data_IF_729199003302
#
_entry.id   IF_729199003302
#
_cell.length_a   1.000
_cell.length_b   1.000
_cell.length_c   1.000
_cell.angle_alpha   90.00
_cell.angle_beta   90.00
_cell.angle_gamma   90.00
#
_symmetry.space_group_name_H-M   'P 1'
#
loop_
_entity.id
_entity.type
_entity.pdbx_description
1 polymer ?
#
# COMPACT_ATOMS: atom_id res chain seq x y z
N UNK A 1 -12.20 -5.34 -16.62
CA UNK A 1 -13.02 -7.05 -16.62
C UNK A 1 -12.44 -7.68 -16.11
N UNK A 2 -11.05 -8.15 -16.70
CA UNK A 2 -10.70 -10.07 -16.69
C UNK A 2 -10.25 -10.38 -14.88
N UNK A 3 -9.61 -9.25 -14.34
CA UNK A 3 -9.02 -10.01 -12.77
C UNK A 3 -10.11 -10.04 -12.14
N UNK A 4 -11.21 -9.51 -11.72
CA UNK A 4 -12.57 -9.82 -10.71
C UNK A 4 -13.41 -10.95 -10.83
N UNK A 5 -12.89 -11.26 -12.44
CA UNK A 5 -13.05 -13.07 -13.37
C UNK A 5 -12.59 -13.67 -13.09
N UNK A 6 -10.86 -13.30 -12.74
CA UNK A 6 -9.96 -13.72 -12.40
C UNK A 6 -9.98 -14.40 -11.46
N UNK A 7 -10.67 -13.59 -10.60
CA UNK A 7 -10.73 -14.13 -8.77
C UNK A 7 -12.07 -15.00 -8.91
N UNK A 8 -13.46 -15.00 -9.67
CA UNK A 8 -14.12 -16.05 -10.20
C UNK A 8 -13.45 -17.23 -10.75
N UNK A 9 -13.10 -17.09 -11.36
CA UNK A 9 -12.17 -18.17 -12.12
C UNK A 9 -10.94 -18.76 -11.51
N UNK A 10 -10.36 -18.25 -10.23
CA UNK A 10 -9.35 -18.60 -9.82
C UNK A 10 -10.66 -19.64 -8.65
N UNK A 11 -11.56 -18.87 -8.38
CA UNK A 11 -11.99 -19.15 -7.25
C UNK A 11 -12.77 -21.02 -8.42
N UNK A 12 -13.38 -20.96 -9.66
CA UNK A 12 -14.11 -21.99 -10.43
C UNK A 12 -12.75 -22.60 -10.49
N UNK A 13 -11.51 -22.61 -10.56
CA UNK A 13 -10.44 -23.37 -11.12
C UNK A 13 -10.54 -24.51 -10.22
N UNK A 14 -9.87 -23.90 -8.67
CA UNK A 14 -10.56 -24.72 -7.38
C UNK A 14 -11.55 -25.42 -7.42
N UNK A 15 -12.68 -25.59 -8.23
CA UNK A 15 -13.80 -26.15 -8.46
C UNK A 15 -14.20 -27.28 -9.06
N UNK A 16 -12.93 -28.04 -9.38
CA UNK A 16 -13.27 -29.00 -10.65
C UNK A 16 -13.31 -30.15 -9.97
N UNK A 17 -13.40 -30.77 -8.71
CA UNK A 17 -13.85 -32.20 -8.37
C UNK A 17 -14.82 -32.17 -7.03
N UNK A 18 -16.43 -32.44 -7.49
CA UNK A 18 -17.35 -33.15 -7.10
C UNK A 18 -17.04 -34.32 -7.21
N UNK A 19 -17.23 -35.47 -6.50
CA UNK A 19 -17.69 -36.33 -6.11
C UNK A 19 -19.17 -36.87 -5.83
N UNK A 20 -20.57 -37.19 -7.00
CA UNK A 20 -21.77 -37.42 -7.07
C UNK A 20 -21.47 -38.00 -5.60
N UNK A 21 -22.56 -37.55 -4.40
CA UNK A 21 -23.01 -38.40 -2.89
C UNK A 21 -23.52 -39.27 -3.45
N UNK A 22 -23.60 -40.66 -2.97
CA UNK A 22 -24.48 -41.51 -2.83
C UNK A 22 -25.76 -41.49 -2.27
N UNK A 23 -26.76 -41.59 -2.83
CA UNK A 23 -28.05 -41.75 -2.36
C UNK A 23 -28.23 -42.45 -1.03
N UNK A 24 -28.62 -41.57 -0.51
CA UNK A 24 -28.08 -41.57 1.76
C UNK A 24 -29.15 -41.05 2.23
N UNK A 25 -29.76 -41.83 2.77
CA UNK A 25 -30.86 -41.62 3.72
C UNK A 25 -30.75 -40.41 5.04
N UNK A 26 -32.75 -39.93 4.82
CA UNK A 26 -33.60 -38.65 6.11
C UNK A 26 -32.26 -37.82 6.52
N UNK A 27 -31.63 -36.81 6.38
CA UNK A 27 -30.38 -36.60 7.75
C UNK A 27 -31.05 -35.86 8.83
N UNK A 28 -30.77 -36.20 9.96
CA UNK A 28 -31.26 -35.94 11.47
C UNK A 28 -31.19 -34.23 11.69
N UNK A 29 -32.23 -33.76 11.56
CA UNK A 29 -31.96 -32.04 11.59
C UNK A 29 -30.56 -31.65 13.29
N UNK A 30 -30.39 -32.50 13.92
CA UNK A 30 -30.02 -32.50 15.24
C UNK A 30 -28.68 -32.09 15.08
N UNK A 31 -27.91 -32.98 13.85
CA UNK A 31 -26.48 -33.27 13.16
C UNK A 31 -26.62 -32.10 12.48
N UNK A 32 -26.70 -31.61 11.39
CA UNK A 32 -26.83 -30.09 10.94
C UNK A 32 -26.43 -28.78 11.76
N UNK A 33 -27.77 -28.71 12.86
CA UNK A 33 -27.33 -27.32 13.25
C UNK A 33 -26.01 -27.44 14.35
N UNK A 34 -25.55 -28.76 14.79
CA UNK A 34 -24.48 -28.91 15.33
C UNK A 34 -23.03 -28.55 14.25
N UNK A 35 -23.04 -29.10 13.10
CA UNK A 35 -22.08 -29.04 11.85
C UNK A 35 -21.78 -26.90 11.47
N UNK A 36 -23.40 -26.59 11.57
CA UNK A 36 -23.43 -25.02 11.28
C UNK A 36 -22.65 -24.45 12.83
N UNK A 37 -23.37 -24.33 13.82
CA UNK A 37 -22.56 -24.09 14.93
C UNK A 37 -20.82 -24.06 14.91
N UNK A 38 -20.50 -25.09 14.45
CA UNK A 38 -19.00 -25.78 14.47
C UNK A 38 -18.44 -24.77 13.78
N UNK A 39 -18.86 -24.59 12.38
CA UNK A 39 -18.24 -24.09 11.39
C UNK A 39 -18.35 -22.12 11.64
N UNK A 40 -19.19 -21.78 12.55
CA UNK A 40 -19.69 -19.88 12.70
C UNK A 40 -17.98 -20.12 13.49
N UNK A 41 -18.05 -21.07 14.88
CA UNK A 41 -16.95 -21.01 15.37
C UNK A 41 -15.36 -20.75 14.79
N UNK A 42 -15.61 -21.45 13.80
CA UNK A 42 -13.96 -21.91 13.27
C UNK A 42 -14.12 -20.33 12.40
N UNK A 43 -14.99 -20.08 11.48
CA UNK A 43 -15.26 -18.76 11.36
C UNK A 43 -14.72 -17.45 12.33
N UNK A 44 -15.08 -17.08 13.30
CA UNK A 44 -15.04 -16.58 14.33
C UNK A 44 -13.35 -16.49 14.92
N UNK A 45 -13.42 -17.41 14.54
CA UNK A 45 -11.32 -18.04 15.34
C UNK A 45 -10.56 -16.74 14.66
N UNK A 46 -11.02 -16.81 12.87
CA UNK A 46 -9.85 -16.08 11.65
C UNK A 46 -10.57 -14.60 11.86
N UNK A 47 -11.31 -14.04 13.19
CA UNK A 47 -11.69 -12.55 13.32
C UNK A 47 -11.90 -11.90 12.13
N UNK A 48 -13.30 -12.25 11.44
CA UNK A 48 -13.61 -12.00 9.86
C UNK A 48 -14.37 -10.09 10.57
N UNK A 49 -13.93 -8.99 9.70
CA UNK A 49 -14.32 -8.21 9.62
C UNK A 49 -15.43 -7.71 9.61
N UNK A 50 -16.13 -6.60 9.96
CA UNK A 50 -17.23 -6.11 9.94
C UNK A 50 -17.41 -5.49 9.01
N UNK A 51 -18.42 -5.33 8.15
CA UNK A 51 -18.39 -4.81 6.74
C UNK A 51 -20.01 -3.32 6.88
N UNK A 52 -19.85 -2.53 7.07
CA UNK A 52 -20.78 -1.07 7.42
C UNK A 52 -21.37 -0.55 6.32
N UNK A 53 -20.84 -1.06 5.00
CA UNK A 53 -20.98 -0.18 3.60
C UNK A 53 -19.97 0.80 3.74
N UNK A 54 -20.74 2.01 2.52
CA UNK A 54 -19.55 3.32 2.46
C UNK A 54 -19.15 3.35 0.83
N UNK A 55 -19.14 4.53 0.47
CA UNK A 55 -18.70 5.41 -0.09
C UNK A 55 -17.11 4.97 -1.05
N UNK A 56 -16.07 4.63 0.06
CA UNK A 56 -14.78 3.92 -0.02
C UNK A 56 -14.83 2.53 -0.83
N UNK A 57 -14.11 2.69 -1.96
CA UNK A 57 -13.75 1.50 -2.64
C UNK A 57 -12.78 0.61 -2.01
N UNK A 58 -11.40 1.22 -1.20
CA UNK A 58 -10.74 0.80 -1.02
C UNK A 58 -11.11 -0.24 0.62
N UNK A 59 -12.12 0.03 1.35
CA UNK A 59 -12.88 -0.52 2.52
C UNK A 59 -13.28 -1.60 1.91
N UNK A 60 -14.54 -1.51 0.80
CA UNK A 60 -15.37 -2.60 0.47
C UNK A 60 -14.10 -3.69 -0.32
N UNK A 61 -13.00 -3.64 -1.06
CA UNK A 61 -11.67 -4.66 -1.13
C UNK A 61 -11.52 -5.39 -0.40
N UNK A 62 -10.81 -4.54 0.66
CA UNK A 62 -10.13 -5.09 1.63
C UNK A 62 -11.09 -6.41 2.31
N UNK A 63 -12.42 -5.89 2.59
CA UNK A 63 -13.33 -6.47 3.16
C UNK A 63 -13.10 -7.84 2.16
N UNK A 64 -13.57 -7.70 1.15
CA UNK A 64 -13.81 -8.83 0.42
C UNK A 64 -12.55 -9.99 0.25
N UNK A 65 -11.35 -9.25 0.01
CA UNK A 65 -10.18 -10.22 0.11
C UNK A 65 -10.12 -10.78 1.11
N UNK A 66 -10.39 -10.60 2.64
CA UNK A 66 -9.99 -11.01 4.02
C UNK A 66 -11.63 -11.61 4.21
N UNK A 67 -12.16 -11.86 3.49
CA UNK A 67 -13.20 -13.00 3.42
C UNK A 67 -12.72 -14.25 2.80
N UNK A 68 -12.43 -13.84 1.34
CA UNK A 68 -11.89 -14.95 0.21
C UNK A 68 -11.17 -15.53 1.16
N UNK A 69 -10.15 -15.05 1.52
CA UNK A 69 -8.34 -15.63 2.57
C UNK A 69 -9.15 -16.58 3.26
N UNK A 70 -10.29 -16.01 4.38
CA UNK A 70 -10.99 -16.95 5.53
C UNK A 70 -11.79 -18.12 4.50
N UNK A 71 -12.13 -17.91 3.93
CA UNK A 71 -13.36 -19.25 3.33
C UNK A 71 -12.25 -20.44 2.30
N UNK A 72 -10.91 -19.63 1.73
CA UNK A 72 -10.30 -20.41 1.36
C UNK A 72 -9.64 -21.23 2.01
N UNK A 73 -9.42 -20.61 3.29
CA UNK A 73 -8.70 -21.84 4.04
C UNK A 73 -9.44 -22.60 4.86
N UNK A 74 -10.49 -22.09 5.15
CA UNK A 74 -11.80 -23.27 5.89
C UNK A 74 -12.46 -24.08 4.88
N UNK A 75 -12.32 -24.06 3.57
CA UNK A 75 -12.56 -24.49 2.19
C UNK A 75 -14.65 -24.89 2.60
N UNK A 76 -15.20 -23.80 3.06
CA UNK A 76 -16.51 -23.47 3.17
C UNK A 76 -17.15 -23.89 1.59
N UNK A 77 -18.07 -24.08 1.23
CA UNK A 77 -19.22 -24.59 0.07
C UNK A 77 -19.82 -23.01 -0.17
N UNK A 78 -19.64 -23.01 -1.23
CA UNK A 78 -20.01 -21.60 -1.72
C UNK A 78 -21.66 -21.07 -1.37
N UNK A 79 -22.40 -21.99 -0.84
CA UNK A 79 -23.83 -21.08 -0.07
C UNK A 79 -23.14 -20.80 1.22
N UNK A 80 -22.00 -21.92 2.32
CA UNK A 80 -21.75 -20.63 3.71
C UNK A 80 -21.30 -20.14 3.28
N UNK A 81 -20.51 -20.02 2.32
CA UNK A 81 -19.55 -18.77 2.32
C UNK A 81 -20.36 -17.05 2.08
N UNK A 82 -22.16 -17.69 1.35
CA UNK A 82 -22.93 -16.23 1.44
C UNK A 82 -23.27 -16.40 2.63
N UNK A 83 -23.89 -17.04 3.09
CA UNK A 83 -24.16 -16.79 5.01
C UNK A 83 -23.23 -16.18 5.63
N UNK A 84 -22.13 -16.58 6.19
CA UNK A 84 -21.48 -16.25 6.85
C UNK A 84 -20.65 -14.87 6.38
N UNK A 85 -20.74 -14.97 5.12
CA UNK A 85 -20.26 -13.08 4.29
C UNK A 85 -21.73 -12.00 4.84
N UNK A 86 -22.54 -12.66 4.89
CA UNK A 86 -23.80 -11.75 4.60
C UNK A 86 -23.69 -12.09 6.23
N UNK A 87 -23.63 -12.65 7.21
CA UNK A 87 -23.57 -12.60 9.08
C UNK A 87 -22.70 -11.35 9.10
N UNK A 88 -21.22 -11.08 8.47
CA UNK A 88 -20.54 -9.85 8.41
C UNK A 88 -21.09 -8.29 8.40
N UNK A 89 -21.99 -8.48 7.34
CA UNK A 89 -22.62 -7.08 6.85
C UNK A 89 -23.45 -6.70 7.94
N UNK A 90 -23.65 -5.30 8.56
CA UNK A 90 -24.23 -4.34 9.33
C UNK A 90 -24.63 -2.77 8.60
N UNK A 91 -25.10 -2.51 9.50
CA UNK A 91 -25.48 -1.03 8.58
C UNK A 91 -26.19 -0.69 7.33
N UNK A 92 -25.81 -0.21 6.79
CA UNK A 92 -26.03 0.33 5.09
C UNK A 92 -25.78 -1.22 4.02
N UNK A 93 -24.87 -1.45 4.29
CA UNK A 93 -24.68 -2.74 3.98
C UNK A 93 -25.74 -4.27 4.14
N UNK A 94 -26.09 -4.23 5.07
CA UNK A 94 -26.95 -4.99 5.62
C UNK A 94 -28.09 -4.98 4.83
N UNK A 95 -28.83 -3.90 5.09
CA UNK A 95 -29.72 -2.94 3.99
C UNK A 95 -30.13 -2.92 3.24
N UNK A 96 -28.55 -3.34 2.29
CA UNK A 96 -28.71 -3.42 0.93
C UNK A 96 -28.72 -4.70 0.46
N UNK A 97 -28.17 -6.07 0.89
CA UNK A 97 -28.63 -7.32 1.00
C UNK A 97 -29.40 -8.20 1.28
N UNK A 98 -30.75 -7.45 2.33
CA UNK A 98 -31.84 -7.62 2.21
C UNK A 98 -32.57 -7.28 0.69
N UNK A 99 -32.88 -6.14 0.42
CA UNK A 99 -32.86 -5.99 -1.24
C UNK A 99 -32.34 -6.93 -2.18
N UNK A 100 -31.30 -6.99 -2.39
CA UNK A 100 -30.50 -8.40 -3.26
C UNK A 100 -31.25 -9.71 -2.69
N UNK A 101 -31.03 -10.49 -1.48
CA UNK A 101 -32.42 -11.43 -1.28
C UNK A 101 -33.39 -11.45 -1.83
N UNK A 102 -34.18 -10.88 -1.46
CA UNK A 102 -35.97 -10.40 -2.27
C UNK A 102 -35.46 -10.40 -3.59
N UNK A 103 -34.91 -9.89 -4.59
CA UNK A 103 -34.58 -10.33 -5.61
C UNK A 103 -34.30 -11.54 -6.06
N UNK A 104 -33.21 -11.95 -5.09
CA UNK A 104 -32.58 -13.09 -6.00
C UNK A 104 -34.18 -14.41 -5.37
N UNK A 105 -35.15 -14.16 -4.86
CA UNK A 105 -36.50 -15.17 -4.23
C UNK A 105 -36.96 -15.19 -5.66
N UNK A 106 -37.25 -14.12 -6.14
CA UNK A 106 -38.03 -13.41 -6.90
C UNK A 106 -37.35 -13.96 -8.53
N UNK A 107 -36.03 -14.17 -9.03
CA UNK A 107 -35.63 -14.28 -9.94
C UNK A 107 -35.20 -16.12 -9.65
N UNK A 108 -35.04 -16.50 -9.01
CA UNK A 108 -34.84 -17.95 -8.59
C UNK A 108 -33.25 -17.75 -8.35
N UNK A 109 -32.60 -16.67 -8.56
CA UNK A 109 -30.61 -16.77 -8.44
C UNK A 109 -30.11 -17.72 -7.22
N UNK A 110 -29.65 -18.55 -8.15
CA UNK A 110 -28.74 -19.15 -6.97
C UNK A 110 -27.83 -19.26 -6.11
N UNK A 111 -27.77 -19.21 -4.45
CA UNK A 111 -27.34 -18.86 -3.12
C UNK A 111 -25.64 -19.18 -3.62
N UNK A 112 -25.28 -18.76 -4.29
CA UNK A 112 -23.34 -18.81 -4.35
C UNK A 112 -22.67 -17.86 -3.93
N UNK A 113 -21.23 -17.74 -3.86
CA UNK A 113 -20.48 -16.96 -3.60
C UNK A 113 -20.10 -16.16 -4.93
N UNK A 114 -20.04 -16.86 -5.83
CA UNK A 114 -19.91 -15.91 -7.59
C UNK A 114 -20.86 -15.06 -7.32
N UNK A 115 -22.25 -15.62 -7.78
CA UNK A 115 -23.23 -14.14 -7.42
C UNK A 115 -23.28 -13.31 -5.93
N UNK A 116 -22.91 -13.22 -5.16
CA UNK A 116 -22.56 -12.37 -3.70
C UNK A 116 -22.09 -11.67 -4.75
N UNK A 117 -20.59 -11.90 -4.82
CA UNK A 117 -19.68 -11.02 -5.48
C UNK A 117 -19.91 -9.98 -6.73
N UNK A 118 -20.89 -10.83 -7.32
CA UNK A 118 -20.99 -10.04 -8.48
C UNK A 118 -21.93 -8.85 -8.02
N UNK A 119 -23.04 -8.60 -7.33
CA UNK A 119 -24.02 -8.08 -6.92
C UNK A 119 -23.17 -7.15 -5.90
N UNK A 120 -22.39 -7.33 -4.68
CA UNK A 120 -21.18 -6.51 -4.67
C UNK A 120 -20.29 -5.98 -5.34
N UNK A 121 -19.83 -6.24 -6.38
CA UNK A 121 -19.29 -5.60 -7.23
C UNK A 121 -19.97 -4.70 -7.39
N UNK A 122 -21.21 -5.15 -8.18
CA UNK A 122 -22.31 -4.14 -8.42
C UNK A 122 -22.33 -2.61 -7.66
N UNK A 123 -22.39 -2.90 -6.80
CA UNK A 123 -22.57 -1.88 -5.70
C UNK A 123 -21.75 -0.90 -5.57
N UNK A 124 -20.60 -1.72 -4.84
CA UNK A 124 -19.39 -0.71 -4.11
C UNK A 124 -17.84 -0.52 -5.44
N UNK A 125 -18.28 -1.21 -6.58
CA UNK A 125 -17.44 -1.45 -8.16
C UNK A 125 -17.89 -1.01 -9.27
N UNK A 126 -18.82 0.25 -8.89
CA UNK A 126 -19.34 0.56 -10.69
C UNK A 126 -18.61 0.95 -11.38
N UNK A 127 -18.47 1.09 -12.67
CA UNK A 127 -17.68 1.12 -13.94
C UNK A 127 -17.05 2.47 -13.40
N UNK A 128 -17.42 3.62 -13.04
CA UNK A 128 -17.05 4.87 -12.89
C UNK A 128 -16.02 4.71 -11.64
N UNK A 129 -15.97 3.74 -10.75
CA UNK A 129 -14.94 3.77 -9.71
C UNK A 129 -13.84 2.50 -9.88
N UNK A 130 -14.41 1.75 -11.46
CA UNK A 130 -13.34 0.85 -11.94
C UNK A 130 -12.08 1.98 -12.58
N UNK A 131 -12.84 2.54 -13.12
CA UNK A 131 -12.06 3.50 -14.11
C UNK A 131 -11.67 4.61 -13.15
N UNK A 132 -11.55 4.96 -12.27
CA UNK A 132 -10.91 5.88 -11.21
C UNK A 132 -10.06 4.97 -11.04
N UNK A 133 -9.60 3.64 -10.94
CA UNK A 133 -9.04 2.94 -10.42
C UNK A 133 -7.90 2.56 -10.90
N UNK A 134 -8.68 2.03 -12.16
CA UNK A 134 -7.53 2.45 -13.66
C UNK A 134 -6.64 3.37 -14.30
N UNK A 135 -7.51 4.44 -14.03
CA UNK A 135 -6.94 6.02 -13.56
C UNK A 135 -5.68 6.14 -12.98
N UNK A 136 -5.82 5.64 -11.20
CA UNK A 136 -4.86 5.68 -10.26
C UNK A 136 -3.60 4.71 -11.01
N UNK A 137 -3.80 4.15 -11.82
CA UNK A 137 -2.64 3.00 -11.84
C UNK A 137 -2.47 3.30 -13.70
N UNK A 138 -2.84 4.40 -14.20
CA UNK A 138 -2.10 4.72 -15.26
C UNK A 138 -1.22 6.41 -14.91
N UNK A 139 -1.90 6.82 -14.03
CA UNK A 139 -0.97 8.13 -13.53
C UNK A 139 0.24 7.75 -12.01
N UNK A 140 -0.04 6.83 -12.09
CA UNK A 140 1.27 6.03 -11.03
C UNK A 140 2.54 6.11 -11.47
N UNK A 141 3.25 7.04 -10.73
CA UNK A 141 4.28 6.87 -10.55
C UNK A 141 5.00 7.59 -8.67
N UNK A 142 6.91 7.11 -9.40
CA UNK A 142 7.05 6.80 -7.85
C UNK A 142 7.37 8.28 -7.05
N UNK A 143 7.82 9.32 -8.04
CA UNK A 143 7.73 10.84 -7.18
C UNK A 143 8.59 10.69 -6.27
N UNK A 144 8.22 10.95 -4.99
CA UNK A 144 8.97 11.17 -3.72
C UNK A 144 9.30 10.15 -3.12
N UNK A 145 8.47 8.93 -3.61
CA UNK A 145 8.37 7.77 -3.18
C UNK A 145 9.70 6.67 -3.01
N UNK A 146 9.72 5.56 -2.20
CA UNK A 146 11.01 4.88 -2.17
C UNK A 146 10.60 3.90 -3.45
N UNK A 147 11.23 3.35 -4.27
CA UNK A 147 11.13 2.26 -5.32
C UNK A 147 10.53 0.86 -4.55
N UNK A 148 10.55 0.51 -3.28
CA UNK A 148 9.69 -0.21 -2.74
C UNK A 148 8.20 0.06 -2.12
N UNK A 149 8.18 1.64 -1.84
CA UNK A 149 6.83 1.64 -1.82
C UNK A 149 5.75 1.89 -3.11
N UNK A 150 6.74 2.30 -4.44
CA UNK A 150 6.39 2.70 -5.56
C UNK A 150 5.88 1.58 -6.28
N UNK A 151 6.73 0.36 -5.20
CA UNK A 151 6.29 -1.28 -5.86
C UNK A 151 4.87 -1.92 -5.48
N UNK A 152 5.35 -1.77 -4.08
CA UNK A 152 3.68 -1.95 -3.55
C UNK A 152 2.74 -1.27 -4.22
N UNK A 153 2.75 0.02 -4.31
CA UNK A 153 1.40 0.40 -4.57
C UNK A 153 1.26 0.36 -6.29
N UNK A 154 2.33 -0.12 -6.92
CA UNK A 154 2.25 -0.86 -8.34
C UNK A 154 1.11 -2.01 -8.58
N UNK A 155 1.93 -3.15 -7.33
CA UNK A 155 1.42 -3.72 -7.34
C UNK A 155 -0.49 -4.13 -6.94
N UNK A 156 -0.44 -3.20 -6.05
CA UNK A 156 -1.83 -3.35 -5.19
C UNK A 156 -3.02 -2.30 -6.25
N UNK A 157 -2.32 -1.66 -7.73
CA UNK A 157 -3.07 -0.80 -8.13
C UNK A 157 -3.15 -1.76 -9.77
N UNK A 158 -2.45 -2.78 -9.83
CA UNK A 158 -2.33 -3.66 -11.09
C UNK A 158 -3.69 -4.19 -11.40
N UNK A 159 -4.22 -4.85 -10.28
CA UNK A 159 -5.61 -5.79 -10.09
C UNK A 159 -6.21 -4.41 -10.63
N UNK A 160 -6.68 -3.38 -10.89
CA UNK A 160 -7.60 -2.69 -11.77
C UNK A 160 -7.36 -2.79 -13.20
N UNK A 161 -6.20 -3.29 -13.40
CA UNK A 161 -5.51 -2.83 -15.07
C UNK A 161 -5.05 -3.67 -15.99
N UNK A 162 -5.84 -4.88 -16.10
CA UNK A 162 -4.89 -6.24 -16.38
C UNK A 162 -4.51 -6.15 -17.56
N UNK A 163 -5.15 -5.34 -18.41
CA UNK A 163 -4.63 -5.38 -20.04
C UNK A 163 -3.22 -4.19 -19.33
N UNK A 164 -2.92 -3.81 -19.32
CA UNK A 164 -1.80 -2.99 -19.14
C UNK A 164 -0.59 -3.75 -18.89
N UNK A 165 -0.81 -4.98 -18.18
CA UNK A 165 0.44 -5.34 -17.47
C UNK A 165 0.22 -7.06 -17.63
N UNK A 166 -0.45 -7.34 -18.86
CA UNK A 166 -1.20 -8.62 -19.33
C UNK A 166 0.53 -9.53 -19.58
N UNK A 167 1.36 -9.00 -20.41
CA UNK A 167 2.66 -9.22 -20.58
C UNK A 167 3.85 -9.01 -19.84
N UNK A 168 4.61 -9.95 -19.05
CA UNK A 168 6.07 -9.62 -18.52
C UNK A 168 6.51 -8.59 -18.95
N UNK A 169 6.68 -8.33 -20.46
CA UNK A 169 7.33 -7.01 -21.12
C UNK A 169 6.11 -5.63 -20.70
N UNK A 170 4.82 -6.12 -21.03
CA UNK A 170 3.82 -4.75 -20.58
C UNK A 170 4.15 -4.45 -19.24
N UNK A 171 4.19 -5.40 -18.23
CA UNK A 171 4.52 -5.14 -16.84
C UNK A 171 5.92 -4.24 -16.39
N UNK A 172 6.97 -5.36 -17.39
CA UNK A 172 7.72 -4.09 -17.06
C UNK A 172 8.21 -2.37 -17.46
N UNK A 173 7.85 -2.53 -18.62
CA UNK A 173 7.80 -1.26 -19.78
C UNK A 173 7.04 -0.26 -18.80
N UNK A 174 5.54 -0.75 -18.15
CA UNK A 174 4.56 0.12 -17.33
C UNK A 174 5.40 0.34 -15.79
N UNK A 175 5.50 -0.10 -15.24
CA UNK A 175 6.97 -0.13 -14.29
C UNK A 175 7.99 0.54 -14.10
N UNK A 176 8.50 0.25 -15.53
CA UNK A 176 9.84 1.77 -15.77
C UNK A 176 9.02 3.07 -16.34
N UNK A 177 8.47 3.05 -16.61
CA UNK A 177 7.72 4.54 -17.13
C UNK A 177 7.53 5.25 -15.45
N UNK A 178 6.49 4.57 -14.80
CA UNK A 178 6.45 5.19 -13.98
C UNK A 178 7.70 5.77 -12.54
N UNK A 179 8.68 4.92 -12.89
CA UNK A 179 10.07 5.25 -12.18
C UNK A 179 10.51 6.85 -11.82
N UNK A 180 11.02 6.95 -11.08
CA UNK A 180 11.82 8.59 -11.22
C UNK A 180 12.89 8.37 -12.47
N UNK A 181 13.16 9.43 -13.18
CA UNK A 181 13.30 9.65 -14.39
C UNK A 181 15.25 9.31 -14.39
N UNK A 182 15.56 9.76 -13.19
CA UNK A 182 17.13 9.19 -12.86
C UNK A 182 17.25 7.64 -12.62
N UNK A 183 16.35 7.10 -12.31
CA UNK A 183 16.79 5.72 -12.35
C UNK A 183 15.86 5.40 -13.42
N UNK A 184 15.63 5.51 -14.28
CA UNK A 184 14.67 5.43 -15.77
C UNK A 184 16.30 5.18 -16.44
N UNK A 185 16.73 6.49 -16.63
CA UNK A 185 18.37 6.41 -17.29
C UNK A 185 19.18 5.27 -17.13
N UNK A 186 19.55 5.12 -15.39
CA UNK A 186 20.02 4.16 -14.71
C UNK A 186 19.88 2.22 -15.60
N UNK A 187 18.33 2.70 -15.60
CA UNK A 187 18.29 0.98 -16.28
C UNK A 187 18.09 0.93 -17.61
N UNK A 188 18.34 1.91 -18.74
CA UNK A 188 17.87 2.45 -20.04
C UNK A 188 19.01 1.27 -21.32
N UNK A 189 19.79 1.36 -20.71
CA UNK A 189 20.64 0.19 -21.17
C UNK A 189 21.43 -1.26 -20.74
N UNK A 190 19.95 -1.53 -19.48
CA UNK A 190 20.24 -2.68 -18.83
C UNK A 190 19.42 -4.15 -20.08
N UNK A 191 19.64 -4.90 -19.86
CA UNK A 191 18.57 -6.39 -20.25
C UNK A 191 17.61 -6.26 -19.33
N UNK A 192 15.90 -6.04 -19.15
CA UNK A 192 15.46 -6.64 -18.10
C UNK A 192 14.26 -7.69 -19.02
N UNK A 193 14.31 -8.86 -18.22
CA UNK A 193 13.26 -9.85 -19.03
C UNK A 193 11.97 -9.89 -18.10
N UNK A 194 11.90 -9.49 -16.80
CA UNK A 194 10.69 -10.14 -15.62
C UNK A 194 10.89 -8.87 -15.14
N UNK A 195 9.63 -8.63 -14.45
CA UNK A 195 9.49 -7.79 -13.50
C UNK A 195 10.23 -7.71 -12.06
N UNK A 196 10.27 -9.31 -11.54
CA UNK A 196 11.54 -9.20 -10.24
C UNK A 196 12.70 -8.68 -10.83
N UNK A 197 13.35 -8.57 -12.11
CA UNK A 197 14.62 -7.87 -12.85
C UNK A 197 14.43 -6.71 -12.64
N UNK A 198 13.70 -5.83 -12.82
CA UNK A 198 13.30 -4.63 -13.04
C UNK A 198 13.09 -4.19 -11.40
N UNK A 199 12.54 -4.80 -10.58
CA UNK A 199 12.08 -4.22 -8.94
C UNK A 199 13.96 -4.14 -8.38
N UNK A 200 14.48 -5.46 -8.79
CA UNK A 200 16.14 -5.53 -7.88
C UNK A 200 16.62 -5.10 -8.72
N UNK A 201 16.75 -3.93 -9.90
CA UNK A 201 17.37 -3.57 -10.27
C UNK A 201 17.43 -2.01 -10.27
N UNK A 202 15.79 -2.15 -10.07
CA UNK A 202 15.56 -0.93 -9.71
C UNK A 202 16.13 0.08 -7.92
N UNK A 203 15.76 -0.75 -7.37
CA UNK A 203 16.36 -1.09 -5.81
C UNK A 203 17.52 -0.47 -5.18
N UNK A 204 18.47 -1.58 -6.63
CA UNK A 204 20.11 -0.72 -6.37
C UNK A 204 20.41 -0.03 -7.09
N UNK A 205 19.62 0.53 -8.15
CA UNK A 205 20.11 1.91 -8.61
C UNK A 205 20.04 2.61 -7.76
N UNK A 206 18.63 3.22 -6.94
CA UNK A 206 17.96 3.89 -5.87
C UNK A 206 19.31 4.18 -4.40
N UNK A 207 19.39 2.77 -4.40
CA UNK A 207 20.89 2.80 -2.99
C UNK A 207 22.39 3.32 -3.83
N UNK A 208 22.64 3.19 -4.62
CA UNK A 208 23.68 3.42 -5.45
C UNK A 208 23.76 5.49 -5.56
N UNK A 209 22.86 5.62 -5.38
CA UNK A 209 22.27 7.12 -5.84
C UNK A 209 21.90 8.02 -4.58
N UNK A 210 21.93 7.11 -2.98
CA UNK A 210 21.67 7.68 -1.97
C UNK A 210 23.35 7.66 -1.40
N UNK A 211 23.85 6.45 -1.98
CA UNK A 211 25.09 6.69 -1.64
C UNK A 211 26.12 7.70 -2.16
N UNK A 212 26.15 8.02 -3.61
CA UNK A 212 26.67 8.68 -4.06
C UNK A 212 25.99 10.17 -3.51
N UNK A 213 24.74 10.57 -3.32
CA UNK A 213 24.38 12.03 -2.56
C UNK A 213 25.27 12.16 -1.18
N UNK A 214 25.34 10.92 -0.18
CA UNK A 214 26.05 10.91 0.95
C UNK A 214 27.68 11.03 1.00
N UNK A 215 27.95 10.67 -0.02
CA UNK A 215 29.39 10.95 0.00
C UNK A 215 29.56 12.59 -0.61
N UNK A 216 29.04 12.99 -1.83
CA UNK A 216 28.74 14.44 -2.30
C UNK A 216 28.61 15.30 -0.74
N UNK A 217 27.78 14.84 -0.07
CA UNK A 217 27.45 15.78 1.55
C UNK A 217 28.58 15.96 2.30
N UNK A 218 29.28 14.51 2.19
CA UNK A 218 30.48 14.43 3.32
C UNK A 218 31.83 15.40 2.63
N UNK A 219 31.89 14.88 1.43
CA UNK A 219 33.03 16.12 0.56
C UNK A 219 32.49 17.58 0.82
N UNK A 220 31.30 17.79 0.53
CA UNK A 220 31.06 19.11 0.93
C UNK A 220 31.40 20.06 2.51
N UNK A 221 31.24 18.60 3.21
CA UNK A 221 30.97 19.48 4.53
C UNK A 221 32.81 19.55 5.03
N UNK A 222 33.16 18.83 4.49
CA UNK A 222 34.77 19.26 4.88
C UNK A 222 35.50 19.96 4.46
N UNK A 223 35.02 20.81 3.05
CA UNK A 223 35.94 21.97 2.69
C UNK A 223 34.56 23.19 2.63
N UNK A 224 33.83 23.27 3.58
CA UNK A 224 32.98 24.31 3.90
C UNK A 224 33.53 24.55 5.29
N UNK A 225 34.84 24.09 5.66
CA UNK A 225 35.19 24.42 7.30
C UNK A 225 36.62 25.49 7.66
N UNK A 226 37.40 25.40 6.31
CA UNK A 226 38.11 26.15 6.17
C UNK A 226 38.09 27.55 5.37
N UNK A 227 37.54 28.52 6.15
CA UNK A 227 37.87 30.02 5.86
C UNK A 227 37.62 30.79 7.15
N UNK A 228 38.81 31.13 8.26
CA UNK A 228 38.94 32.14 9.22
C UNK A 228 40.66 32.29 9.06
N UNK A 229 41.15 32.76 8.35
CA UNK A 229 41.96 33.69 8.20
C UNK A 229 43.51 33.92 9.47
N UNK A 230 44.64 33.35 8.47
CA UNK A 230 45.75 33.54 9.09
C UNK A 230 45.96 34.95 8.36
N UNK A 231 45.98 36.45 9.52
CA UNK A 231 46.80 36.87 8.87
C UNK A 231 47.02 38.05 10.10
N UNK A 232 48.47 37.52 10.84
CA UNK A 232 49.02 38.81 11.24
C UNK A 232 50.52 38.25 11.92
N UNK A 233 51.74 38.11 11.67
CA UNK A 233 53.31 38.01 12.06
C UNK A 233 53.33 39.13 13.03
N UNK A 234 54.26 37.97 14.42
CA UNK A 234 55.38 39.07 14.53
C UNK A 234 56.15 37.68 15.25
N UNK A 235 57.63 37.28 15.15
CA UNK A 235 58.55 36.80 16.16
C UNK A 235 58.41 37.61 17.61
N UNK A 236 59.23 36.86 18.39
CA UNK A 236 59.54 37.37 19.82
C UNK A 236 61.14 37.34 20.26
N UNK A 237 61.27 38.61 20.18
CA UNK A 237 62.64 39.10 20.56
C UNK A 237 62.43 39.55 21.77
N UNK A 238 63.67 38.41 22.39
CA UNK A 238 64.40 38.85 23.94
C UNK A 238 64.45 40.00 24.28
N UNK A 239 64.24 41.06 24.87
CA UNK A 239 65.04 42.29 25.66
C UNK A 239 64.49 42.84 26.75
N UNK A 240 65.55 42.74 27.58
CA UNK A 240 65.10 42.93 29.51
C UNK A 240 65.17 44.78 29.71
N UNK A 241 64.60 45.57 30.25
CA UNK A 241 65.34 46.98 30.50
C UNK A 241 63.87 47.09 31.32
N UNK A 242 64.05 48.22 32.63
CA UNK A 242 63.22 48.45 33.82
C UNK A 242 62.72 50.23 33.51
N UNK A 243 62.11 50.04 34.03
CA UNK A 243 62.14 51.32 34.80
C UNK A 243 60.10 52.06 34.50
N UNK A 244 59.34 52.06 36.00
CA UNK A 244 59.16 53.34 36.53
C UNK A 244 57.71 53.60 35.96
N UNK A 245 56.31 53.81 36.59
CA UNK A 245 55.87 55.06 36.95
C UNK A 245 54.60 55.46 35.99
N UNK A 246 53.49 55.36 37.30
CA UNK A 246 52.21 56.49 37.26
C UNK A 246 51.48 56.34 36.28
N UNK A 247 49.83 55.68 36.97
CA UNK A 247 48.86 56.16 36.79
C UNK A 247 48.52 57.91 37.07
N UNK A 248 47.16 58.18 36.98
CA UNK A 248 45.98 58.25 36.76
C UNK A 248 44.98 59.19 35.87
N UNK A 249 43.85 58.89 35.72
CA UNK A 249 42.75 59.42 35.42
C UNK A 249 42.03 59.07 34.37
N UNK A 250 40.64 58.14 34.96
CA UNK A 250 39.24 58.52 35.51
C UNK A 250 38.40 58.80 34.57
N UNK A 251 37.13 58.50 33.73
CA UNK A 251 35.95 58.96 33.99
C UNK A 251 34.97 57.57 33.34
N UNK A 252 34.02 57.14 33.73
CA UNK A 252 32.75 57.23 33.95
C UNK A 252 31.40 58.12 33.23
N UNK A 253 31.14 57.30 33.10
CA UNK A 253 29.88 57.18 32.03
C UNK A 253 29.06 56.03 31.56
N UNK A 254 28.02 55.72 32.10
CA UNK A 254 26.75 54.93 31.75
C UNK A 254 25.51 56.10 32.08
N UNK A 255 24.57 55.40 32.00
CA UNK A 255 23.78 54.79 30.95
C UNK A 255 22.32 55.71 30.73
N UNK A 256 21.22 54.94 30.32
CA UNK A 256 20.66 54.02 29.21
C UNK A 256 19.84 54.27 28.80
N UNK A 257 18.91 52.67 28.03
CA UNK A 257 17.36 52.68 27.85
C UNK A 257 16.53 53.03 26.35
N UNK A 258 16.13 52.93 25.81
CA UNK A 258 15.02 51.62 25.88
C UNK A 258 14.29 51.52 24.91
N UNK A 259 13.08 50.54 24.30
CA UNK A 259 12.18 50.65 23.28
C UNK A 259 11.58 49.79 22.60
N UNK A 260 10.59 48.83 22.90
CA UNK A 260 9.92 48.14 22.74
C UNK A 260 8.90 48.77 22.11
N UNK A 261 8.06 48.14 20.87
CA UNK A 261 6.76 48.16 20.57
C UNK A 261 6.78 47.60 18.72
N UNK A 262 5.95 46.97 18.91
CA UNK A 262 4.94 46.18 18.93
C UNK A 262 4.65 44.90 17.99
#
# INVERSE_FOLDING_TARGET
MKQMTDLLDHVVQQQGHNPNPPVGNPENPGNHVKSEDRALERFQKFSPPKFLGGPDPDVAERWLEKMVDIFAALRYSKERQVTFAVFQLEGAARSWWNVIRTKWEREQTPRTWVNFVREFNAKYFPPLIQEKKEDEFIRLCQGTQSVAEYESQFTRLAKFAPELIMTEQRRVRRFIQGLNVEIQKDLAVTQINTFSDVVDKALRAENARLQVRNFQVRKRGFFGGSSTQEDKSTLPKFGRGAGGGRVPGTARGTPPRGGQTG
#
